data_IF_895369980193
#
_entry.id   IF_895369980193
#
_cell.length_a   1.000
_cell.length_b   1.000
_cell.length_c   1.000
_cell.angle_alpha   90.00
_cell.angle_beta   90.00
_cell.angle_gamma   90.00
#
_symmetry.space_group_name_H-M   'P 1'
#
loop_
_entity.id
_entity.type
_entity.pdbx_description
1 polymer ?
#
# COMPACT_ATOMS: atom_id res chain seq x y z
N UNK A 1 10.03 1.33 -23.36
CA UNK A 1 11.29 2.29 -23.39
C UNK A 1 11.26 3.32 -22.29
N UNK A 2 9.66 3.55 -21.19
CA UNK A 2 9.92 4.22 -20.27
C UNK A 2 10.85 3.43 -18.92
N UNK A 3 11.31 2.17 -18.67
CA UNK A 3 11.69 1.65 -17.65
C UNK A 3 13.10 1.83 -17.84
N UNK A 4 14.17 1.99 -19.29
CA UNK A 4 15.38 2.41 -19.33
C UNK A 4 15.85 3.68 -18.92
N UNK A 5 14.90 4.75 -18.85
CA UNK A 5 15.31 6.05 -18.36
C UNK A 5 14.87 6.35 -17.01
N UNK A 6 14.53 5.48 -16.78
CA UNK A 6 13.83 5.37 -15.56
C UNK A 6 15.27 5.25 -14.49
N UNK A 7 15.88 3.46 -14.99
CA UNK A 7 16.79 2.85 -14.58
C UNK A 7 18.10 3.78 -14.84
N UNK A 8 18.37 4.28 -15.50
CA UNK A 8 19.12 5.35 -15.88
C UNK A 8 19.33 6.27 -14.73
N UNK A 9 18.23 6.64 -14.50
CA UNK A 9 17.98 8.01 -13.75
C UNK A 9 18.36 7.23 -12.27
N UNK A 10 18.11 6.32 -12.11
CA UNK A 10 18.10 5.61 -10.43
C UNK A 10 19.86 5.24 -10.39
N UNK A 11 20.21 4.66 -11.50
CA UNK A 11 21.70 4.04 -11.17
C UNK A 11 22.65 5.65 -11.28
N UNK A 12 22.46 6.67 -11.98
CA UNK A 12 23.24 8.20 -11.88
C UNK A 12 22.70 8.48 -10.30
N UNK A 13 21.86 8.47 -9.57
CA UNK A 13 21.52 8.86 -8.57
C UNK A 13 22.58 8.16 -7.73
N UNK A 14 22.71 6.65 -7.69
CA UNK A 14 23.68 5.65 -6.76
C UNK A 14 24.75 5.85 -7.40
N UNK A 15 25.13 6.48 -8.56
CA UNK A 15 26.51 6.31 -8.83
C UNK A 15 27.34 7.85 -8.59
N UNK A 16 26.47 9.08 -7.99
CA UNK A 16 27.27 10.52 -8.18
C UNK A 16 26.89 10.78 -6.50
N UNK A 17 25.70 10.17 -5.92
CA UNK A 17 25.33 10.37 -4.47
C UNK A 17 25.12 8.78 -3.85
N UNK A 18 25.26 9.51 -2.40
CA UNK A 18 25.00 8.15 -1.61
C UNK A 18 23.81 8.12 -1.30
N UNK A 19 22.65 7.58 -1.70
CA UNK A 19 21.44 6.84 -1.28
C UNK A 19 21.74 5.88 -0.48
N UNK A 20 21.71 6.48 0.95
CA UNK A 20 21.38 5.88 2.27
C UNK A 20 20.22 5.07 2.78
N UNK A 21 19.44 5.72 2.21
CA UNK A 21 18.16 5.37 2.88
C UNK A 21 16.52 5.62 2.07
N UNK A 22 15.65 4.98 2.13
CA UNK A 22 14.29 4.70 1.46
C UNK A 22 13.38 4.18 2.06
N UNK A 23 12.28 5.35 2.36
CA UNK A 23 11.14 4.89 3.47
C UNK A 23 9.88 4.75 2.53
N UNK A 24 9.10 3.43 2.31
CA UNK A 24 8.42 3.35 1.86
C UNK A 24 7.29 3.83 2.15
N UNK A 25 6.43 4.55 1.75
CA UNK A 25 5.02 5.14 2.92
C UNK A 25 3.66 4.06 2.45
N UNK A 26 3.09 4.08 3.35
CA UNK A 26 2.04 3.86 3.07
C UNK A 26 1.04 3.89 1.90
N UNK A 27 0.02 3.43 1.34
CA UNK A 27 -0.93 3.56 0.33
C UNK A 27 -1.52 4.88 0.98
N UNK A 28 -2.48 5.83 -0.09
CA UNK A 28 -3.44 7.06 0.30
C UNK A 28 -2.84 8.29 0.95
N UNK A 29 -1.65 8.52 1.20
CA UNK A 29 -0.97 9.38 1.82
C UNK A 29 -1.33 10.49 1.19
N UNK A 30 -1.54 10.52 -0.23
CA UNK A 30 -2.11 11.61 -0.90
C UNK A 30 -3.23 12.08 -1.39
N UNK A 31 -4.25 11.40 -0.94
CA UNK A 31 -6.11 10.89 -0.98
C UNK A 31 -6.38 12.46 -0.31
N UNK A 32 -7.32 13.04 -1.37
CA UNK A 32 -8.15 12.30 -1.95
C UNK A 32 -7.18 12.35 -3.60
N UNK A 33 -6.29 12.66 -3.37
CA UNK A 33 -5.22 12.77 -5.06
C UNK A 33 -5.42 11.76 -5.65
N UNK A 34 -4.63 10.92 -4.91
CA UNK A 34 -3.92 9.85 -5.49
C UNK A 34 -4.02 8.63 -4.28
N UNK A 35 -3.86 7.19 -4.83
CA UNK A 35 -3.90 6.06 -3.48
C UNK A 35 -2.26 5.90 -4.03
N UNK A 36 -1.20 6.06 -4.73
CA UNK A 36 -0.79 5.58 -5.31
C UNK A 36 0.48 5.47 -4.29
N UNK A 37 1.11 4.38 -3.83
CA UNK A 37 2.20 4.20 -2.80
C UNK A 37 3.75 4.77 -3.43
N UNK A 38 4.30 5.69 -2.95
CA UNK A 38 5.31 6.32 -2.51
C UNK A 38 6.70 6.22 -1.81
N UNK A 39 7.56 6.68 -2.03
CA UNK A 39 8.86 6.47 -1.36
C UNK A 39 9.39 7.41 -1.22
N UNK A 40 10.70 7.84 -0.05
CA UNK A 40 10.96 9.14 0.29
C UNK A 40 12.16 8.46 0.33
N UNK A 41 13.35 9.29 -0.24
CA UNK A 41 14.71 8.67 -0.66
C UNK A 41 15.68 9.92 -0.09
N UNK A 42 16.66 9.54 0.68
CA UNK A 42 17.42 10.32 1.39
C UNK A 42 18.60 9.78 0.90
N UNK A 43 19.27 11.02 0.74
CA UNK A 43 21.14 10.63 -0.19
C UNK A 43 21.40 11.72 0.34
N UNK A 44 22.71 11.92 0.19
CA UNK A 44 24.06 12.87 0.30
C UNK A 44 24.67 13.03 -0.98
N UNK A 45 26.20 14.19 -0.64
CA UNK A 45 26.97 13.98 -1.41
C UNK A 45 28.45 13.38 -0.79
N UNK A 46 28.35 12.28 -0.24
CA UNK A 46 29.58 12.27 1.08
C UNK A 46 30.15 11.08 -0.20
N UNK A 47 29.71 10.70 -1.27
CA UNK A 47 30.26 9.54 -2.47
C UNK A 47 29.61 8.68 -2.98
N UNK A 48 29.37 7.79 -3.94
CA UNK A 48 28.57 7.07 -4.65
C UNK A 48 28.17 5.93 -3.45
N UNK A 49 26.81 5.75 -3.72
CA UNK A 49 26.29 4.30 -2.72
C UNK A 49 26.78 3.45 -2.47
N UNK A 50 27.25 2.63 -1.71
CA UNK A 50 27.61 1.68 -1.15
C UNK A 50 26.34 0.76 -0.40
N UNK A 51 25.78 0.82 -0.30
CA UNK A 51 24.34 0.48 0.59
C UNK A 51 23.47 1.23 0.96
N UNK A 52 22.05 0.46 1.78
CA UNK A 52 20.90 1.20 1.08
C UNK A 52 20.39 0.77 1.75
N UNK A 53 19.41 1.08 2.81
CA UNK A 53 18.40 0.96 3.81
C UNK A 53 17.42 0.92 3.24
N UNK A 54 16.23 0.00 3.57
CA UNK A 54 14.59 0.22 2.95
C UNK A 54 13.90 -0.08 4.23
N UNK A 55 13.26 0.69 4.78
CA UNK A 55 12.31 0.70 6.05
C UNK A 55 10.84 0.82 5.03
N UNK A 56 9.36 -0.17 5.65
CA UNK A 56 8.66 0.14 5.29
C UNK A 56 7.63 0.81 6.18
N UNK A 57 6.86 2.05 6.57
CA UNK A 57 6.41 2.89 6.90
C UNK A 57 4.55 1.57 6.94
N UNK A 58 4.15 1.05 8.05
CA UNK A 58 2.80 0.95 7.94
C UNK A 58 1.78 1.63 8.48
N UNK A 59 0.36 0.97 7.78
CA UNK A 59 -0.66 2.16 7.82
C UNK A 59 -0.91 1.87 9.54
N UNK A 60 -1.29 3.08 10.40
CA UNK A 60 -1.08 3.37 11.23
C UNK A 60 -2.94 1.87 12.05
N UNK A 61 -2.11 1.97 13.14
CA UNK A 61 -3.47 1.14 13.69
C UNK A 61 -4.62 1.89 13.60
N UNK A 62 -5.74 0.86 13.40
CA UNK A 62 -7.53 1.94 12.82
C UNK A 62 -7.52 2.50 11.89
N UNK A 63 -6.66 2.67 11.01
CA UNK A 63 -6.45 3.19 9.85
C UNK A 63 -6.43 2.43 8.49
N UNK A 64 -7.77 2.05 8.01
CA UNK A 64 -8.06 1.50 6.43
C UNK A 64 -7.05 2.33 5.67
N UNK A 65 -7.37 3.47 5.69
CA UNK A 65 -6.80 4.20 4.29
C UNK A 65 -6.92 6.03 5.00
N UNK A 66 -5.72 6.78 4.40
CA UNK A 66 -6.10 7.98 5.12
C UNK A 66 -7.18 8.60 4.23
N UNK A 67 -7.60 9.87 4.29
CA UNK A 67 -8.31 10.51 3.87
C UNK A 67 -8.62 12.35 3.88
N UNK A 68 -8.98 12.65 3.47
CA UNK A 68 -9.27 14.27 3.29
C UNK A 68 -9.32 14.97 4.94
N UNK A 69 -10.73 13.91 5.43
CA UNK A 69 -10.95 14.38 7.21
C UNK A 69 -9.90 13.23 8.41
N UNK A 70 -9.10 12.72 7.34
CA UNK A 70 -8.31 11.89 8.50
C UNK A 70 -6.83 11.48 7.82
N UNK A 71 -6.29 12.30 7.67
CA UNK A 71 -4.69 13.04 6.25
C UNK A 71 -3.78 12.32 7.51
N UNK A 72 -2.34 11.56 6.64
CA UNK A 72 -1.30 11.21 7.68
C UNK A 72 -0.99 12.49 8.56
N UNK A 73 -0.47 12.27 9.50
CA UNK A 73 0.34 13.54 10.27
C UNK A 73 1.67 13.06 10.68
N UNK A 74 2.24 13.69 11.42
CA UNK A 74 3.98 13.91 11.84
C UNK A 74 4.11 12.35 12.59
N UNK A 75 3.15 12.53 13.74
CA UNK A 75 3.20 10.99 15.20
C UNK A 75 3.03 9.83 13.96
N UNK A 76 2.37 9.73 12.93
CA UNK A 76 2.50 8.45 12.15
C UNK A 76 4.09 7.87 11.67
N UNK A 77 5.35 9.08 11.79
CA UNK A 77 6.19 8.59 11.81
C UNK A 77 7.55 8.37 12.68
N UNK A 78 6.62 8.08 14.04
CA UNK A 78 7.60 7.78 14.92
C UNK A 78 7.96 6.70 14.80
N UNK A 79 7.51 5.38 14.09
CA UNK A 79 8.28 3.87 14.17
C UNK A 79 9.36 4.19 13.36
N UNK A 80 9.22 4.86 12.34
CA UNK A 80 10.57 5.18 11.43
C UNK A 80 11.42 6.20 12.02
N UNK A 81 11.54 6.65 12.84
CA UNK A 81 12.02 7.74 13.76
C UNK A 81 12.98 6.83 14.50
N UNK A 82 12.01 6.23 15.13
CA UNK A 82 12.53 5.27 16.27
C UNK A 82 13.65 4.42 15.43
N UNK A 83 13.46 3.48 14.58
CA UNK A 83 14.07 3.00 13.92
C UNK A 83 15.46 3.30 13.55
N UNK A 84 15.17 4.81 12.87
CA UNK A 84 16.47 5.46 12.19
C UNK A 84 17.73 5.81 13.18
N UNK A 85 17.34 5.83 14.50
CA UNK A 85 18.71 5.96 15.63
C UNK A 85 19.43 4.82 16.25
N UNK A 86 18.21 3.46 15.58
CA UNK A 86 19.06 2.17 15.69
C UNK A 86 19.11 0.87 14.78
N UNK A 87 19.38 1.66 13.42
CA UNK A 87 18.98 0.57 12.57
C UNK A 87 19.09 -1.05 12.27
N UNK A 88 18.54 -1.38 12.58
CA UNK A 88 18.65 -3.06 12.26
C UNK A 88 17.45 -3.54 11.35
N UNK A 89 17.49 -4.86 10.29
CA UNK A 89 16.67 -5.49 9.63
C UNK A 89 15.58 -6.28 10.28
N UNK A 90 14.22 -5.95 9.70
CA UNK A 90 12.77 -6.37 10.58
C UNK A 90 12.21 -7.27 9.57
N UNK A 91 11.81 -8.83 10.07
CA UNK A 91 11.22 -9.01 9.15
C UNK A 91 9.52 -9.77 9.92
N UNK A 92 8.89 -8.96 9.31
CA UNK A 92 7.49 -9.36 10.02
C UNK A 92 6.65 -10.60 8.72
N UNK A 93 5.97 -11.92 9.49
CA UNK A 93 5.27 -12.47 8.69
C UNK A 93 5.96 -13.22 7.36
N UNK A 94 7.34 -13.20 7.63
CA UNK A 94 8.16 -13.54 6.62
C UNK A 94 8.50 -12.53 5.28
N UNK A 95 8.24 -11.12 5.94
CA UNK A 95 8.19 -10.09 4.78
C UNK A 95 9.35 -9.11 5.26
N UNK A 96 10.35 -9.22 4.63
CA UNK A 96 10.90 -7.62 5.29
C UNK A 96 10.56 -6.50 5.59
N UNK A 97 10.25 -5.67 6.37
CA UNK A 97 10.07 -4.73 6.61
C UNK A 97 11.15 -3.77 6.72
N UNK A 98 12.09 -3.97 7.55
CA UNK A 98 13.52 -3.20 7.07
C UNK A 98 14.69 -3.90 6.69
N UNK A 99 15.20 -3.72 5.69
CA UNK A 99 16.28 -4.64 5.17
C UNK A 99 17.29 -3.76 4.82
N UNK A 100 18.38 -4.14 4.77
CA UNK A 100 19.85 -3.70 4.20
C UNK A 100 20.35 -4.25 2.30
N UNK A 101 20.40 -3.20 1.68
CA UNK A 101 20.66 -3.95 0.47
C UNK A 101 22.27 -3.15 -0.10
N UNK A 102 22.76 -4.43 -0.45
CA UNK A 102 24.30 -3.58 -1.46
C UNK A 102 23.98 -2.92 -2.33
N UNK A 103 24.59 -1.98 -3.08
CA UNK A 103 24.58 -1.95 -4.40
C UNK A 103 24.76 -2.66 -5.53
N UNK A 104 25.35 -3.73 -5.15
CA UNK A 104 25.51 -4.67 -6.02
C UNK A 104 24.14 -5.61 -6.37
N UNK A 105 23.50 -5.74 -5.49
CA UNK A 105 22.17 -6.66 -4.87
C UNK A 105 21.04 -5.46 -5.77
N UNK A 106 21.17 -4.34 -5.70
CA UNK A 106 20.04 -3.09 -6.05
C UNK A 106 20.36 -3.28 -7.69
N UNK A 107 21.68 -3.38 -7.83
CA UNK A 107 22.29 -3.36 -9.67
C UNK A 107 21.46 -4.92 -10.37
N UNK A 108 21.47 -6.16 -9.32
CA UNK A 108 20.98 -7.33 -10.32
C UNK A 108 19.59 -7.09 -10.15
N UNK A 109 19.16 -6.44 -9.49
CA UNK A 109 17.35 -6.24 -9.14
C UNK A 109 17.38 -4.69 -10.13
N UNK A 110 17.99 -4.17 -10.82
CA UNK A 110 17.75 -3.24 -11.81
C UNK A 110 17.33 -1.96 -11.25
N UNK A 111 17.94 -1.55 -10.15
CA UNK A 111 17.94 -0.31 -9.43
C UNK A 111 16.37 -0.68 -8.83
N UNK A 112 15.96 -1.84 -8.57
CA UNK A 112 14.50 -1.67 -7.68
C UNK A 112 14.66 -0.64 -6.72
N UNK A 113 14.21 0.35 -6.34
CA UNK A 113 13.78 1.12 -5.10
C UNK A 113 12.35 0.62 -4.60
N UNK A 114 11.34 -0.48 -5.12
CA UNK A 114 10.39 -0.70 -4.51
C UNK A 114 10.47 -1.63 -3.73
N UNK A 115 11.44 -1.83 -2.61
CA UNK A 115 12.00 -2.97 -2.06
C UNK A 115 10.80 -3.06 -0.62
N UNK A 116 10.84 -4.05 0.40
CA UNK A 116 10.50 -3.74 1.90
C UNK A 116 8.68 -3.65 1.56
N UNK A 117 8.29 -3.38 0.09
CA UNK A 117 6.87 -3.61 0.23
C UNK A 117 5.85 -4.18 0.91
N UNK A 118 4.84 -4.13 0.44
CA UNK A 118 3.33 -4.66 1.74
C UNK A 118 3.57 -6.08 0.76
N UNK A 119 3.58 -7.42 1.72
CA UNK A 119 2.79 -8.49 1.03
C UNK A 119 1.90 -8.43 0.05
N UNK A 120 2.25 -8.84 -1.26
CA UNK A 120 0.92 -9.03 -2.27
C UNK A 120 0.22 -10.07 -1.73
N UNK A 121 -0.88 -9.77 -0.85
CA UNK A 121 -2.14 -10.81 -0.71
C UNK A 121 -2.59 -11.03 -2.49
N UNK A 122 -1.93 -12.35 -3.18
CA UNK A 122 -2.48 -12.80 -4.33
C UNK A 122 -3.66 -12.88 -3.99
N UNK A 123 -4.77 -12.05 -4.36
CA UNK A 123 -5.76 -12.15 -4.89
C UNK A 123 -6.08 -13.73 -5.19
N UNK A 124 -6.95 -14.52 -5.02
CA UNK A 124 -7.25 -15.51 -5.10
C UNK A 124 -8.23 -15.58 -6.71
N UNK A 125 -7.31 -15.51 -7.94
CA UNK A 125 -8.15 -15.71 -8.91
C UNK A 125 -8.94 -16.51 -9.06
N UNK A 126 -10.29 -16.54 -8.38
CA UNK A 126 -11.17 -17.20 -8.69
C UNK A 126 -11.58 -17.55 -9.98
N UNK A 127 -11.89 -18.95 -10.00
CA UNK A 127 -12.79 -19.21 -11.48
C UNK A 127 -13.64 -17.99 -11.92
N UNK A 128 -13.80 -17.22 -12.85
CA UNK A 128 -15.06 -16.44 -13.36
C UNK A 128 -16.38 -16.99 -13.46
N UNK A 129 -16.15 -18.17 -13.50
CA UNK A 129 -17.55 -18.93 -13.37
C UNK A 129 -18.02 -18.47 -11.93
N UNK A 130 -17.01 -19.42 -10.67
CA UNK A 130 -17.31 -19.27 -9.44
C UNK A 130 -17.53 -18.04 -8.68
N UNK A 131 -17.08 -16.74 -9.48
CA UNK A 131 -17.25 -15.75 -8.92
C UNK A 131 -18.41 -15.08 -9.76
N UNK A 132 -19.39 -15.49 -10.51
CA UNK A 132 -20.08 -15.06 -10.86
C UNK A 132 -21.37 -15.97 -10.17
N UNK A 133 -21.30 -17.26 -9.90
CA UNK A 133 -21.94 -17.91 -9.38
C UNK A 133 -22.14 -17.16 -6.98
N UNK A 134 -20.91 -17.22 -6.97
CA UNK A 134 -20.82 -16.46 -5.74
C UNK A 134 -21.97 -14.67 -5.63
N UNK A 135 -21.28 -13.81 -7.16
CA UNK A 135 -22.48 -12.99 -7.01
C UNK A 135 -24.06 -13.05 -7.20
N UNK A 136 -23.99 -14.15 -8.00
CA UNK A 136 -25.78 -14.22 -8.18
C UNK A 136 -26.26 -14.68 -6.85
N UNK A 137 -25.46 -15.91 -6.08
CA UNK A 137 -26.56 -15.84 -4.26
C UNK A 137 -26.01 -14.61 -3.65
N UNK A 138 -25.27 -13.89 -3.65
CA UNK A 138 -25.14 -12.61 -3.11
C UNK A 138 -26.68 -11.60 -3.30
N UNK A 139 -26.75 -11.45 -4.14
CA UNK A 139 -27.53 -10.93 -5.27
C UNK A 139 -29.30 -11.07 -4.47
N UNK A 140 -29.07 -12.72 -5.03
CA UNK A 140 -30.03 -13.01 -4.38
C UNK A 140 -30.79 -13.06 -2.93
N UNK A 141 -29.87 -13.50 -2.12
CA UNK A 141 -30.03 -12.92 -0.79
C UNK A 141 -30.32 -11.37 0.00
N UNK A 142 -29.81 -10.49 -0.95
CA UNK A 142 -29.55 -9.13 -0.36
C UNK A 142 -31.35 -8.50 -1.32
N UNK A 143 -31.74 -8.89 -2.30
CA UNK A 143 -33.20 -8.83 -2.95
C UNK A 143 -34.08 -9.31 -2.00
N UNK A 144 -33.89 -10.86 -1.24
CA UNK A 144 -34.90 -11.18 -0.54
C UNK A 144 -34.91 -10.06 0.95
N UNK A 145 -33.99 -9.87 1.45
CA UNK A 145 -33.50 -9.14 2.19
C UNK A 145 -34.40 -7.46 1.91
N UNK A 146 -34.25 -6.77 0.91
CA UNK A 146 -34.66 -5.47 0.22
C UNK A 146 -36.43 -6.09 0.07
N UNK A 147 -36.83 -7.30 -0.30
CA UNK A 147 -38.24 -7.28 -0.42
C UNK A 147 -38.48 -7.40 0.67
N UNK A 148 -38.00 -7.78 2.23
CA UNK A 148 -38.65 -7.99 3.19
C UNK A 148 -39.02 -6.80 3.69
N UNK A 149 -37.77 -6.29 4.12
CA UNK A 149 -37.80 -4.68 4.12
C UNK A 149 -39.46 -4.10 3.64
N UNK A 150 -39.18 -3.80 2.47
CA UNK A 150 -40.32 -2.96 1.77
C UNK A 150 -41.76 -3.78 2.03
N UNK A 151 -41.59 -5.36 2.47
CA UNK A 151 -42.87 -5.70 2.71
C UNK A 151 -43.40 -5.19 4.03
N UNK A 152 -42.31 -5.46 5.28
CA UNK A 152 -42.15 -4.48 6.08
C UNK A 152 -42.93 -2.79 6.53
N UNK A 153 -42.19 -2.08 5.54
CA UNK A 153 -42.54 -0.85 4.87
C UNK A 153 -44.34 -0.41 4.77
N UNK A 154 -44.52 -1.42 4.00
CA UNK A 154 -45.65 -1.34 3.11
C UNK A 154 -46.89 -1.93 4.41
N UNK A 155 -46.77 -2.77 5.31
CA UNK A 155 -47.52 -3.21 6.31
C UNK A 155 -48.05 -1.68 7.57
N UNK A 156 -47.02 -0.50 7.74
CA UNK A 156 -46.85 0.28 8.32
C UNK A 156 -47.27 1.72 7.97
N UNK A 157 -47.39 1.63 6.47
CA UNK A 157 -47.93 3.04 5.81
C UNK A 157 -49.85 2.60 6.27
N UNK A 158 -50.24 3.53 6.79
CA UNK A 158 -51.98 3.53 6.36
C UNK A 158 -52.44 4.03 5.71
N UNK A 159 -52.90 2.91 4.90
CA UNK A 159 -53.76 3.01 3.91
C UNK A 159 -52.72 2.51 2.54
N UNK A 160 -53.38 1.19 1.98
CA UNK A 160 -52.85 0.16 1.36
C UNK A 160 -53.63 0.69 0.15
N UNK A 161 -53.24 1.05 -1.23
CA UNK A 161 -53.97 1.32 -2.19
C UNK A 161 -54.51 -0.02 -2.66
N UNK A 162 -55.86 0.22 -2.20
CA UNK A 162 -56.67 -0.73 -2.83
C UNK A 162 -57.15 -0.41 -3.92
N UNK A 163 -56.65 -0.77 -5.20
CA UNK A 163 -56.78 -1.18 -6.15
C UNK A 163 -56.85 -2.40 -7.22
#
# INVERSE_FOLDING_TARGET
GTDNAKMAIKQKLMSEFNLHTVIRMPHSVFAPYTSITTNILFFDRTGPTTETWFYRLDMPEGYKNFSKTKPMQLVHFDPAVQWWDNREEITIDGFDKAKKFTVKELSDRTYNIDLCGYPHEEEEVLDPLDTIREYQERRTTLNAEIDKVLAELEALLPGGVTE
#
